data_IF_910184897353
#
_entry.id   IF_910184897353
#
_cell.length_a   1.000
_cell.length_b   1.000
_cell.length_c   1.000
_cell.angle_alpha   90.00
_cell.angle_beta   90.00
_cell.angle_gamma   90.00
#
_symmetry.space_group_name_H-M   'P 1'
#
loop_
_entity.id
_entity.type
_entity.pdbx_description
1 polymer ?
#
# COMPACT_ATOMS: atom_id res chain seq x y z
N UNK A 1 14.58 73.73 24.12
CA UNK A 1 14.88 73.04 23.34
C UNK A 1 14.98 71.18 23.85
N UNK A 2 13.85 71.24 23.50
CA UNK A 2 13.27 69.56 24.07
C UNK A 2 13.56 68.23 22.40
N UNK A 3 14.65 67.44 22.41
CA UNK A 3 14.69 66.35 21.45
C UNK A 3 13.73 65.34 22.15
N UNK A 4 13.08 65.18 21.14
CA UNK A 4 12.16 64.60 20.72
C UNK A 4 12.84 62.85 19.87
N UNK A 5 12.50 61.96 20.55
CA UNK A 5 13.46 60.85 20.08
C UNK A 5 12.20 60.03 19.06
N UNK A 6 13.47 59.26 17.91
CA UNK A 6 12.26 58.71 17.37
C UNK A 6 11.98 57.21 17.85
N UNK A 7 10.22 56.83 17.16
CA UNK A 7 10.01 55.74 17.65
C UNK A 7 10.73 54.31 17.30
N UNK A 8 10.41 53.43 18.29
CA UNK A 8 11.12 52.55 17.95
C UNK A 8 10.55 51.47 17.16
N UNK A 9 10.88 51.00 16.09
CA UNK A 9 11.47 49.69 14.95
C UNK A 9 10.77 48.78 15.50
N UNK A 10 9.67 47.91 15.11
CA UNK A 10 9.12 47.10 15.64
C UNK A 10 9.95 45.64 15.47
N UNK A 11 10.35 44.56 15.93
CA UNK A 11 10.57 43.52 16.17
C UNK A 11 10.43 42.82 14.73
N UNK A 12 11.14 42.71 14.07
CA UNK A 12 10.77 41.46 12.83
C UNK A 12 10.65 40.26 13.50
N UNK A 13 9.74 39.27 13.59
CA UNK A 13 9.92 38.22 13.76
C UNK A 13 10.40 36.77 13.16
N UNK A 14 11.10 36.43 13.50
CA UNK A 14 12.24 35.32 12.88
C UNK A 14 11.20 34.71 12.15
N UNK A 15 11.34 34.00 10.44
CA UNK A 15 10.91 32.74 10.10
C UNK A 15 11.62 31.49 10.25
N UNK A 16 11.02 31.25 11.91
CA UNK A 16 11.35 29.79 12.51
C UNK A 16 10.47 28.89 13.20
N UNK A 17 9.35 29.32 13.56
CA UNK A 17 8.34 28.04 13.46
C UNK A 17 7.32 27.69 12.65
N UNK A 18 8.20 27.10 11.31
CA UNK A 18 7.97 26.06 10.82
C UNK A 18 7.08 24.91 12.12
N UNK A 19 6.45 24.05 12.20
CA UNK A 19 5.56 23.35 13.71
C UNK A 19 6.57 22.03 13.11
N UNK A 20 7.40 21.50 13.86
CA UNK A 20 7.70 20.07 13.88
C UNK A 20 6.34 19.23 13.23
N UNK A 21 6.15 19.06 12.01
CA UNK A 21 5.15 18.32 10.98
C UNK A 21 6.08 16.45 11.66
N UNK A 22 5.29 15.68 12.22
CA UNK A 22 5.68 14.69 13.03
C UNK A 22 6.21 14.02 11.51
N UNK A 23 7.44 13.68 11.64
CA UNK A 23 8.61 13.92 10.52
C UNK A 23 8.49 12.42 9.69
N UNK A 24 7.84 11.63 10.52
CA UNK A 24 7.69 9.98 10.35
C UNK A 24 6.60 9.72 9.08
N UNK A 25 5.29 10.01 9.22
CA UNK A 25 4.11 10.18 8.44
C UNK A 25 4.61 10.02 6.61
N UNK A 26 4.47 9.17 5.98
CA UNK A 26 5.03 8.86 4.92
C UNK A 26 3.91 8.86 3.78
N UNK A 27 2.95 8.49 4.60
CA UNK A 27 1.51 8.25 3.52
C UNK A 27 -0.01 8.88 4.35
N UNK A 28 -0.72 9.74 3.54
CA UNK A 28 -1.43 10.84 4.39
C UNK A 28 -2.70 10.73 3.48
N UNK A 29 -4.15 10.07 3.71
CA UNK A 29 -5.25 10.03 3.39
C UNK A 29 -5.82 10.73 4.32
N UNK A 30 -6.78 12.02 3.56
CA UNK A 30 -7.28 13.03 3.94
C UNK A 30 -8.45 13.09 3.17
N UNK A 31 -9.67 12.74 3.86
CA UNK A 31 -11.39 13.22 3.44
C UNK A 31 -11.71 12.43 2.14
N UNK A 32 -10.43 12.09 1.56
CA UNK A 32 -10.63 11.07 0.26
C UNK A 32 -11.69 10.64 0.02
N UNK A 33 -12.35 11.09 -1.45
CA UNK A 33 -13.84 10.34 -1.63
C UNK A 33 -13.61 10.30 -3.21
N UNK A 34 -14.46 9.29 -3.97
CA UNK A 34 -14.53 9.12 -5.47
C UNK A 34 -15.79 8.74 -5.65
N UNK A 35 -16.12 8.83 -7.00
CA UNK A 35 -17.32 8.27 -7.75
C UNK A 35 -16.71 8.03 -9.25
N UNK A 36 -17.30 7.04 -9.57
CA UNK A 36 -17.55 6.29 -11.05
C UNK A 36 -19.15 6.48 -11.22
N UNK A 37 -18.96 7.78 -12.42
CA UNK A 37 -20.31 7.90 -13.05
C UNK A 37 -19.76 7.54 -14.45
N UNK A 38 -21.09 6.90 -15.21
CA UNK A 38 -20.87 7.19 -16.58
C UNK A 38 -21.38 8.10 -17.50
N UNK A 39 -22.10 9.32 -16.61
CA UNK A 39 -22.49 10.31 -17.52
C UNK A 39 -22.43 11.37 -16.17
N UNK A 40 -22.06 12.96 -16.09
CA UNK A 40 -22.23 14.30 -15.56
C UNK A 40 -23.62 13.79 -15.08
N UNK A 41 -24.58 13.60 -15.79
CA UNK A 41 -26.25 13.78 -15.45
C UNK A 41 -26.79 12.20 -14.87
N UNK A 42 -26.06 11.07 -14.70
CA UNK A 42 -26.85 9.98 -14.22
C UNK A 42 -26.45 9.75 -12.70
N UNK A 43 -26.85 8.84 -11.96
CA UNK A 43 -26.48 8.52 -10.52
C UNK A 43 -24.64 7.90 -10.73
N UNK A 44 -24.14 8.12 -9.53
CA UNK A 44 -23.24 7.13 -9.57
C UNK A 44 -23.25 5.44 -9.74
N UNK A 45 -22.40 4.77 -10.03
CA UNK A 45 -22.65 3.08 -10.13
C UNK A 45 -21.49 2.87 -8.99
N UNK A 46 -20.91 3.86 -8.48
CA UNK A 46 -20.36 3.44 -7.12
C UNK A 46 -19.33 5.01 -6.57
N UNK A 47 -19.56 4.98 -5.01
CA UNK A 47 -19.17 5.99 -4.57
C UNK A 47 -18.06 5.01 -3.27
N UNK A 48 -16.95 6.15 -3.01
CA UNK A 48 -15.57 5.75 -2.28
C UNK A 48 -16.57 6.89 -1.00
N UNK A 49 -17.34 7.06 -0.06
CA UNK A 49 -17.28 8.05 0.83
C UNK A 49 -15.88 8.59 1.39
N UNK A 50 -16.28 9.98 1.84
CA UNK A 50 -14.83 10.55 2.97
C UNK A 50 -14.00 9.45 3.40
N UNK A 51 -12.96 9.00 3.43
CA UNK A 51 -11.80 8.09 3.78
C UNK A 51 -10.63 9.00 4.37
N UNK A 52 -10.18 8.40 5.45
CA UNK A 52 -8.85 9.23 6.50
C UNK A 52 -8.24 8.37 6.82
N UNK A 53 -6.86 8.12 6.54
CA UNK A 53 -5.82 7.33 7.46
C UNK A 53 -3.96 7.90 7.15
N UNK A 54 -3.02 7.46 8.08
CA UNK A 54 -2.17 8.21 8.06
C UNK A 54 -1.20 6.57 8.00
N UNK A 55 -0.09 6.51 7.25
CA UNK A 55 1.02 5.34 7.33
C UNK A 55 2.37 5.69 7.68
N UNK A 56 2.94 5.83 8.38
CA UNK A 56 4.32 5.73 8.89
C UNK A 56 5.52 5.07 8.07
N UNK A 57 6.65 5.25 7.69
CA UNK A 57 7.67 5.04 7.12
C UNK A 57 7.99 3.32 8.25
N UNK A 58 7.84 2.30 7.54
CA UNK A 58 8.20 0.87 8.04
C UNK A 58 6.53 0.43 8.63
N UNK A 59 5.61 1.00 8.36
CA UNK A 59 4.28 0.50 8.89
C UNK A 59 3.91 -0.30 7.24
N UNK A 60 3.10 -1.46 8.07
CA UNK A 60 2.61 -2.14 6.90
C UNK A 60 0.46 -1.92 7.30
N UNK A 61 0.10 -1.16 6.44
CA UNK A 61 -1.79 -0.89 6.21
C UNK A 61 -2.30 -1.97 5.56
N UNK A 62 -3.16 -2.50 6.09
CA UNK A 62 -4.20 -3.44 5.37
C UNK A 62 -5.40 -2.90 5.09
N UNK A 63 -5.81 -2.70 3.92
CA UNK A 63 -7.12 -2.44 3.50
C UNK A 63 -8.11 -3.78 3.06
N UNK A 64 -8.82 -4.11 4.33
CA UNK A 64 -10.05 -4.94 4.11
C UNK A 64 -11.30 -4.54 3.87
N UNK A 65 -12.13 -5.68 3.43
CA UNK A 65 -13.67 -5.58 2.98
C UNK A 65 -14.09 -6.87 2.38
N UNK A 66 -15.44 -6.77 1.81
CA UNK A 66 -15.71 -8.06 0.66
C UNK A 66 -15.50 -7.79 -0.67
N UNK A 67 -15.63 -8.34 -1.19
CA UNK A 67 -15.93 -7.61 -2.71
C UNK A 67 -16.82 -6.35 -2.99
N UNK A 68 -16.31 -6.09 -4.04
CA UNK A 68 -16.56 -4.47 -4.86
C UNK A 68 -17.06 -3.30 -3.22
N UNK A 69 -16.29 -3.41 -2.34
CA UNK A 69 -16.26 -2.69 -1.29
C UNK A 69 -15.64 -1.28 -1.47
N UNK A 70 -15.19 -1.29 -2.57
CA UNK A 70 -13.88 -0.18 -3.19
C UNK A 70 -12.43 -0.12 -2.63
N UNK A 71 -12.33 -1.38 -2.35
CA UNK A 71 -10.40 -2.03 -1.82
C UNK A 71 -9.35 -1.08 -2.91
N UNK A 72 -10.09 -1.38 -4.32
CA UNK A 72 -9.26 -1.13 -5.33
C UNK A 72 -9.08 0.11 -6.21
N UNK A 73 -10.29 0.78 -5.40
CA UNK A 73 -10.24 2.03 -5.64
C UNK A 73 -9.50 2.95 -4.80
N UNK A 74 -9.92 2.62 -4.01
CA UNK A 74 -9.26 3.71 -2.89
C UNK A 74 -7.59 2.95 -3.24
N UNK A 75 -6.67 2.07 -3.33
CA UNK A 75 -5.38 1.97 -3.99
C UNK A 75 -5.25 2.49 -4.88
N UNK A 76 -5.89 2.30 -6.48
CA UNK A 76 -5.84 3.64 -7.68
C UNK A 76 -5.40 4.77 -6.93
N UNK A 77 -6.30 5.55 -5.94
CA UNK A 77 -6.29 6.67 -6.01
C UNK A 77 -5.43 6.93 -4.78
N UNK A 78 -4.50 6.40 -4.02
CA UNK A 78 -3.23 6.02 -3.28
C UNK A 78 -2.49 5.87 -4.24
N UNK A 79 -2.23 5.23 -5.04
CA UNK A 79 -1.08 5.28 -6.25
C UNK A 79 -0.86 6.51 -7.15
N UNK A 80 -2.42 7.55 -7.12
CA UNK A 80 -2.57 8.49 -7.86
C UNK A 80 -2.59 8.36 -9.35
N UNK A 81 -3.19 7.12 -9.56
CA UNK A 81 -4.11 6.93 -11.12
C UNK A 81 -5.13 7.17 -11.17
N UNK A 82 -5.83 7.69 -9.80
CA UNK A 82 -7.49 8.59 -10.28
C UNK A 82 -7.18 9.66 -9.33
N UNK A 83 -7.84 10.54 -10.13
CA UNK A 83 -8.06 11.82 -8.94
C UNK A 83 -8.94 11.64 -8.05
N UNK A 84 -8.78 11.98 -6.93
CA UNK A 84 -10.12 11.85 -5.97
C UNK A 84 -10.84 13.35 -6.01
N UNK A 85 -12.38 12.98 -6.03
CA UNK A 85 -13.42 14.20 -5.95
C UNK A 85 -13.94 15.12 -4.71
N UNK A 86 -13.22 14.78 -3.87
CA UNK A 86 -12.55 15.30 -2.66
C UNK A 86 -11.72 14.70 -2.09
N UNK A 87 -10.93 15.77 -0.48
CA UNK A 87 -10.03 15.54 -0.08
C UNK A 87 -8.54 15.50 -0.79
N UNK A 88 -7.60 14.74 -0.42
CA UNK A 88 -6.10 14.22 -0.92
C UNK A 88 -5.46 13.38 -0.30
N UNK A 89 -4.84 13.02 -1.27
CA UNK A 89 -3.49 11.44 -1.20
C UNK A 89 -1.96 12.43 -0.69
N UNK A 90 -1.53 12.74 0.18
CA UNK A 90 -0.19 12.94 -0.14
C UNK A 90 0.74 11.85 0.53
N UNK A 91 1.82 12.17 -0.19
CA UNK A 91 3.14 10.82 -0.21
C UNK A 91 4.53 12.28 -0.10
N UNK A 92 4.94 12.28 1.24
CA UNK A 92 5.84 12.91 2.28
C UNK A 92 5.41 14.50 1.78
N UNK A 93 4.26 14.84 1.97
CA UNK A 93 3.42 15.51 1.52
C UNK A 93 2.95 16.44 0.35
N UNK A 94 3.17 15.56 -0.55
CA UNK A 94 3.23 15.90 -2.27
C UNK A 94 1.69 15.23 -2.49
N UNK A 95 0.69 15.59 -3.46
CA UNK A 95 0.11 15.08 -3.32
C UNK A 95 0.14 14.04 -5.05
N UNK A 96 0.19 12.69 -4.49
CA UNK A 96 0.12 11.53 -5.31
C UNK A 96 -0.66 11.79 -6.95
N UNK A 97 -1.56 12.24 -7.01
CA UNK A 97 -2.18 12.47 -8.46
C UNK A 97 -1.27 13.82 -8.93
N UNK A 98 -0.54 14.48 -8.37
CA UNK A 98 -0.04 15.41 -9.02
C UNK A 98 1.27 15.54 -9.79
N UNK A 99 1.91 14.07 -9.28
CA UNK A 99 3.16 13.67 -9.49
C UNK A 99 3.01 13.50 -11.13
N UNK A 100 4.36 13.59 -11.55
CA UNK A 100 4.54 13.26 -12.90
C UNK A 100 4.72 11.75 -12.71
N UNK A 101 3.82 11.20 -14.25
CA UNK A 101 4.16 9.77 -14.43
C UNK A 101 5.39 8.83 -14.11
N UNK A 102 6.32 9.95 -14.51
CA UNK A 102 7.79 9.29 -14.04
C UNK A 102 8.45 9.24 -12.37
N UNK A 103 7.70 10.19 -11.98
CA UNK A 103 8.07 11.08 -10.47
C UNK A 103 7.34 9.78 -9.60
N UNK A 104 6.24 9.33 -10.08
CA UNK A 104 5.44 8.69 -9.47
C UNK A 104 5.67 7.39 -9.36
N UNK A 105 5.98 6.86 -10.42
CA UNK A 105 6.48 5.46 -10.81
C UNK A 105 7.79 5.14 -10.28
N UNK A 106 9.10 6.29 -9.69
CA UNK A 106 9.92 6.12 -8.85
C UNK A 106 9.98 6.08 -7.44
N UNK A 107 8.71 6.82 -6.87
CA UNK A 107 8.34 6.59 -5.42
C UNK A 107 7.16 5.64 -5.12
N UNK A 108 5.93 5.34 -5.95
CA UNK A 108 5.03 4.26 -5.36
C UNK A 108 5.32 3.41 -6.75
N UNK A 109 5.24 2.03 -6.10
CA UNK A 109 5.40 1.02 -7.17
C UNK A 109 4.19 -0.21 -6.28
N UNK A 110 3.49 -0.65 -8.02
CA UNK A 110 2.25 -1.67 -7.82
C UNK A 110 2.46 -3.08 -7.72
N UNK A 111 1.84 -3.94 -7.32
CA UNK A 111 1.52 -5.14 -7.77
C UNK A 111 0.67 -5.39 -8.10
N UNK A 112 -0.03 -5.53 -9.03
CA UNK A 112 -1.90 -6.17 -9.34
C UNK A 112 -1.54 -7.46 -9.15
N UNK A 113 -2.91 -7.83 -8.91
CA UNK A 113 -3.39 -9.05 -8.63
C UNK A 113 -2.97 -10.00 -9.66
N UNK A 114 -3.19 -9.37 -11.03
CA UNK A 114 -2.59 -10.25 -12.23
C UNK A 114 -1.55 -9.71 -12.76
N UNK A 115 -0.38 -10.34 -12.99
CA UNK A 115 0.48 -9.68 -13.85
C UNK A 115 0.84 -10.63 -14.87
N UNK A 116 0.32 -10.26 -16.13
CA UNK A 116 0.71 -10.77 -17.35
C UNK A 116 1.79 -10.57 -18.21
N UNK A 117 2.29 -12.02 -18.14
CA UNK A 117 3.67 -11.86 -19.02
C UNK A 117 3.80 -12.06 -19.97
N UNK A 118 3.65 -10.78 -21.05
CA UNK A 118 3.25 -10.46 -22.51
C UNK A 118 5.03 -11.11 -23.37
N UNK A 119 5.96 -11.49 -22.62
CA UNK A 119 6.70 -11.86 -23.53
C UNK A 119 8.04 -13.00 -22.80
N UNK A 120 8.27 -13.78 -23.18
CA UNK A 120 8.85 -14.99 -22.49
C UNK A 120 10.63 -13.99 -22.07
N UNK A 121 10.40 -14.01 -20.81
CA UNK A 121 11.77 -13.37 -19.84
C UNK A 121 12.46 -14.22 -18.84
N UNK A 122 13.70 -14.10 -18.74
CA UNK A 122 14.11 -14.25 -17.29
C UNK A 122 13.73 -13.86 -15.99
N UNK A 123 13.84 -14.47 -15.02
CA UNK A 123 13.64 -13.85 -14.09
C UNK A 123 14.21 -12.21 -13.68
N UNK A 124 15.51 -12.17 -13.94
CA UNK A 124 15.96 -11.26 -13.44
C UNK A 124 16.15 -9.95 -14.45
N UNK A 125 15.73 -10.02 -15.75
CA UNK A 125 15.21 -9.71 -17.04
C UNK A 125 13.51 -9.07 -16.54
N UNK A 126 12.83 -9.74 -16.23
CA UNK A 126 11.64 -9.28 -15.91
C UNK A 126 11.70 -7.99 -14.56
N UNK A 127 12.63 -8.40 -13.44
CA UNK A 127 13.08 -7.23 -12.15
C UNK A 127 13.85 -6.37 -12.89
N UNK A 128 14.77 -6.27 -13.90
CA UNK A 128 15.46 -5.18 -14.67
C UNK A 128 13.86 -4.18 -15.26
N UNK A 129 13.22 -4.70 -15.52
CA UNK A 129 12.13 -3.72 -15.76
C UNK A 129 11.42 -2.57 -14.78
N UNK A 130 11.67 -2.59 -13.08
CA UNK A 130 11.45 -1.95 -12.25
C UNK A 130 12.02 -1.19 -12.55
N UNK A 131 13.46 -1.17 -13.26
CA UNK A 131 13.90 0.41 -13.36
C UNK A 131 13.80 1.23 -14.41
N UNK A 132 13.09 1.08 -16.02
CA UNK A 132 12.22 2.19 -16.28
C UNK A 132 12.48 3.56 -15.81
N UNK A 133 11.61 3.71 -14.61
CA UNK A 133 11.14 4.92 -14.43
C UNK A 133 12.68 5.68 -13.65
N UNK A 134 14.26 4.97 -14.06
CA UNK A 134 14.99 5.58 -13.60
C UNK A 134 15.93 5.81 -14.57
N UNK A 135 15.76 5.12 -16.24
CA UNK A 135 16.68 5.33 -17.25
C UNK A 135 16.19 6.72 -18.01
N UNK A 136 17.32 6.90 -18.50
CA UNK A 136 17.25 7.96 -19.76
C UNK A 136 16.95 7.49 -21.37
N UNK A 137 16.46 8.32 -21.72
CA UNK A 137 15.31 7.96 -23.01
C UNK A 137 15.98 7.49 -24.10
N UNK A 138 17.19 6.46 -24.07
CA UNK A 138 18.22 5.71 -25.01
C UNK A 138 18.73 5.33 -24.57
N UNK A 139 19.28 5.01 -23.67
CA UNK A 139 20.05 4.16 -23.20
C UNK A 139 20.11 2.31 -22.84
N UNK A 140 20.26 1.77 -23.22
CA UNK A 140 20.92 0.27 -22.35
C UNK A 140 20.89 0.29 -21.23
N UNK A 141 20.64 -0.86 -20.17
CA UNK A 141 20.23 -0.47 -18.55
C UNK A 141 21.93 -0.69 -18.36
N UNK A 142 22.19 0.07 -17.57
CA UNK A 142 23.32 0.26 -16.85
C UNK A 142 23.76 -0.72 -16.18
N UNK A 143 25.25 -0.98 -15.26
CA UNK A 143 25.66 -2.09 -14.69
C UNK A 143 24.98 -1.42 -13.20
N UNK A 144 24.64 -0.42 -13.10
CA UNK A 144 23.97 0.15 -11.51
C UNK A 144 22.13 -0.36 -11.83
N UNK A 145 21.94 -0.39 -12.63
CA UNK A 145 20.64 -0.91 -12.79
C UNK A 145 20.54 -2.93 -12.51
N UNK A 146 21.47 -3.14 -13.51
CA UNK A 146 21.59 -4.93 -13.33
C UNK A 146 22.11 -4.92 -11.66
N UNK A 147 22.68 -4.40 -11.29
CA UNK A 147 22.86 -4.52 -9.85
C UNK A 147 22.03 -3.81 -9.25
N UNK A 148 20.90 -3.43 -9.04
CA UNK A 148 19.84 -2.85 -8.13
C UNK A 148 18.61 -4.03 -8.71
N UNK A 149 18.43 -4.38 -9.59
CA UNK A 149 17.32 -5.94 -9.89
C UNK A 149 17.84 -6.98 -9.43
N UNK A 150 19.41 -7.60 -9.42
CA UNK A 150 19.84 -8.95 -8.83
C UNK A 150 19.77 -8.53 -7.27
N UNK A 151 19.66 -7.44 -6.33
CA UNK A 151 19.93 -7.01 -4.79
C UNK A 151 18.64 -6.99 -4.90
N UNK A 152 17.27 -6.75 -5.42
CA UNK A 152 15.90 -6.71 -5.30
C UNK A 152 15.53 -8.10 -5.13
N UNK A 153 15.74 -8.92 -6.37
CA UNK A 153 15.68 -10.75 -6.26
C UNK A 153 16.22 -10.84 -4.72
N UNK A 154 17.30 -10.59 -4.17
CA UNK A 154 17.90 -11.54 -2.99
C UNK A 154 17.24 -10.85 -2.04
N UNK A 155 16.74 -9.58 -1.58
CA UNK A 155 15.92 -8.57 -0.85
C UNK A 155 14.69 -10.30 -0.49
N UNK A 156 14.03 -10.43 -1.39
CA UNK A 156 12.85 -11.62 -1.56
C UNK A 156 12.98 -12.57 -1.73
N UNK A 157 14.62 -13.42 -1.12
CA UNK A 157 14.66 -14.63 -1.15
C UNK A 157 14.63 -15.92 -2.42
N UNK A 158 15.36 -14.76 -3.81
CA UNK A 158 14.93 -14.82 -5.36
C UNK A 158 16.07 -15.33 -5.82
N UNK A 159 16.96 -14.99 -5.27
CA UNK A 159 18.73 -14.65 -5.91
C UNK A 159 18.95 -15.72 -7.13
N UNK A 160 18.76 -17.44 -6.44
CA UNK A 160 19.12 -18.24 -7.52
C UNK A 160 17.97 -18.35 -8.68
N UNK A 161 16.46 -17.96 -8.67
CA UNK A 161 15.58 -17.66 -9.97
C UNK A 161 16.16 -17.05 -10.95
N UNK A 162 17.28 -16.07 -10.92
CA UNK A 162 17.65 -15.28 -11.69
C UNK A 162 17.61 -15.29 -13.08
N UNK A 163 18.54 -16.35 -13.29
CA UNK A 163 18.59 -16.88 -14.51
C UNK A 163 17.12 -18.13 -15.05
N UNK A 164 16.44 -18.06 -14.35
CA UNK A 164 15.09 -18.88 -14.92
C UNK A 164 14.22 -18.43 -15.71
N UNK A 165 13.30 -19.28 -16.09
CA UNK A 165 11.93 -18.58 -17.18
C UNK A 165 11.78 -18.32 -16.50
N UNK A 166 10.67 -16.89 -16.24
CA UNK A 166 9.34 -16.54 -15.51
C UNK A 166 8.63 -17.85 -15.89
N UNK A 167 8.40 -18.56 -16.98
CA UNK A 167 7.02 -19.70 -17.23
C UNK A 167 7.28 -20.99 -16.44
N UNK A 168 8.72 -21.41 -16.26
CA UNK A 168 9.14 -22.06 -15.46
C UNK A 168 8.91 -22.18 -13.89
N UNK A 169 8.98 -21.02 -12.98
CA UNK A 169 8.60 -20.84 -11.97
C UNK A 169 7.10 -21.06 -11.20
N UNK A 170 7.20 -21.24 -9.82
CA UNK A 170 5.99 -21.64 -9.13
C UNK A 170 5.64 -20.61 -8.82
N UNK A 171 3.77 -20.65 -8.75
CA UNK A 171 2.63 -19.57 -8.19
C UNK A 171 4.08 -18.12 -7.05
N UNK A 172 4.35 -18.94 -6.04
CA UNK A 172 5.06 -18.57 -5.16
C UNK A 172 6.51 -18.21 -5.40
N UNK A 173 7.09 -18.33 -6.23
CA UNK A 173 8.40 -17.96 -7.01
C UNK A 173 7.94 -16.49 -7.47
N UNK A 174 7.04 -17.21 -8.91
CA UNK A 174 6.43 -16.22 -9.21
C UNK A 174 6.13 -14.61 -8.98
N UNK A 175 5.77 -14.95 -7.34
CA UNK A 175 4.74 -13.89 -6.61
C UNK A 175 6.52 -12.94 -6.08
N UNK A 176 7.50 -13.91 -5.77
CA UNK A 176 8.66 -13.19 -5.35
C UNK A 176 8.85 -12.74 -6.22
N UNK A 177 9.71 -12.42 -7.37
CA UNK A 177 9.86 -12.10 -8.50
C UNK A 177 9.04 -10.80 -8.85
N UNK A 178 7.83 -10.95 -8.89
CA UNK A 178 6.68 -10.04 -8.84
C UNK A 178 7.23 -8.58 -8.03
N UNK A 179 7.39 -9.28 -6.79
CA UNK A 179 7.61 -8.29 -5.75
C UNK A 179 9.48 -7.61 -5.80
N UNK A 180 10.32 -8.53 -6.31
CA UNK A 180 11.32 -7.80 -6.46
C UNK A 180 11.41 -6.92 -7.68
N UNK A 181 10.60 -6.83 -8.83
CA UNK A 181 10.17 -6.50 -9.93
C UNK A 181 9.56 -4.32 -8.88
N UNK A 182 8.86 -4.78 -8.47
CA UNK A 182 8.22 -3.79 -7.75
C UNK A 182 9.58 -2.86 -7.15
N UNK A 183 10.42 -3.66 -5.88
CA UNK A 183 11.80 -3.27 -5.24
C UNK A 183 12.81 -2.84 -5.62
N UNK A 184 13.22 -3.05 -7.09
CA UNK A 184 13.44 -2.69 -8.05
C UNK A 184 13.30 -1.68 -8.57
N UNK A 185 12.02 -0.26 -8.63
CA UNK A 185 12.07 0.85 -8.50
C UNK A 185 12.47 1.41 -7.40
N UNK A 186 12.98 1.10 -6.15
CA UNK A 186 13.19 1.44 -5.26
C UNK A 186 12.13 2.38 -4.85
N UNK A 187 10.84 2.06 -4.52
CA UNK A 187 9.72 2.71 -3.99
C UNK A 187 9.59 3.63 -2.73
N UNK A 188 9.39 4.11 -2.31
CA UNK A 188 8.83 5.13 -0.85
C UNK A 188 7.50 3.92 -0.34
N UNK A 189 6.58 3.97 -0.98
CA UNK A 189 5.04 3.25 -0.93
C UNK A 189 5.31 2.26 -1.85
N UNK A 190 4.79 0.79 -1.38
CA UNK A 190 4.86 -0.12 -1.82
C UNK A 190 3.32 -0.26 -2.11
N UNK A 191 2.50 -1.10 -2.87
CA UNK A 191 0.88 -1.01 -3.07
C UNK A 191 0.55 -2.81 -3.75
N UNK A 192 -0.13 -2.98 -3.11
CA UNK A 192 -0.41 -4.66 -2.98
C UNK A 192 -1.71 -4.84 -3.07
N UNK A 193 -2.45 -5.37 -4.37
CA UNK A 193 -3.72 -5.79 -4.63
C UNK A 193 -3.70 -7.43 -4.47
N UNK A 194 -4.16 -7.88 -3.19
CA UNK A 194 -4.58 -9.61 -3.11
C UNK A 194 -2.89 -10.36 -3.52
N UNK A 195 -1.90 -9.59 -2.88
CA UNK A 195 -0.91 -10.09 -3.20
C UNK A 195 -0.87 -11.59 -2.84
N UNK A 196 -1.37 -12.45 -2.24
CA UNK A 196 -1.10 -13.88 -1.41
C UNK A 196 -2.24 -14.57 -2.56
N UNK A 197 -2.98 -14.14 -3.30
CA UNK A 197 -3.68 -15.16 -4.08
C UNK A 197 -2.98 -15.57 -5.21
N UNK A 198 -4.05 -17.34 -4.61
CA UNK A 198 -3.57 -18.50 -5.40
C UNK A 198 -2.20 -18.79 -5.06
N UNK A 199 -1.78 -18.58 -4.22
CA UNK A 199 -0.68 -19.12 -3.79
C UNK A 199 -1.48 -20.25 -2.01
N UNK A 200 0.13 -21.28 -1.96
CA UNK A 200 -0.88 -22.11 -0.97
C UNK A 200 -0.14 -21.43 0.41
N UNK A 201 -0.45 -21.98 1.59
CA UNK A 201 -0.67 -21.50 2.91
C UNK A 201 1.15 -21.13 3.10
N UNK A 202 2.16 -21.95 3.30
CA UNK A 202 3.27 -21.90 3.13
C UNK A 202 3.84 -19.98 2.51
N UNK A 203 3.64 -20.84 1.02
CA UNK A 203 4.08 -19.03 0.64
C UNK A 203 3.47 -18.34 0.50
N UNK A 204 2.22 -17.81 1.36
CA UNK A 204 1.23 -16.68 1.75
C UNK A 204 2.31 -16.26 3.41
N UNK A 205 2.42 -17.10 3.68
CA UNK A 205 3.18 -17.07 5.37
C UNK A 205 5.28 -16.39 4.81
N UNK A 206 5.43 -16.78 3.84
CA UNK A 206 6.76 -16.42 3.65
C UNK A 206 6.86 -15.28 2.88
N UNK A 207 5.64 -15.00 1.97
CA UNK A 207 5.50 -13.65 1.53
C UNK A 207 5.60 -12.26 2.45
N UNK A 208 4.20 -12.74 3.36
CA UNK A 208 3.79 -11.84 4.11
C UNK A 208 5.22 -11.73 5.42
N UNK A 209 5.71 -12.44 6.11
CA UNK A 209 6.92 -12.36 6.90
C UNK A 209 7.55 -11.60 6.05
N UNK A 210 8.25 -11.64 4.81
CA UNK A 210 9.15 -10.81 4.03
C UNK A 210 8.66 -9.54 3.60
N UNK A 211 7.81 -9.20 3.33
CA UNK A 211 7.22 -8.04 3.52
C UNK A 211 7.17 -7.50 4.92
N UNK A 212 7.00 -8.08 5.64
CA UNK A 212 7.60 -7.45 7.22
C UNK A 212 8.76 -6.86 7.46
N UNK A 213 9.23 -7.79 7.00
CA UNK A 213 11.27 -7.90 6.98
C UNK A 213 11.59 -6.56 6.42
N UNK A 214 10.99 -6.73 4.90
CA UNK A 214 11.33 -5.68 4.13
C UNK A 214 10.88 -3.97 4.71
N UNK A 215 9.21 -4.23 5.49
CA UNK A 215 8.79 -2.64 5.98
C UNK A 215 9.77 -1.98 6.93
N UNK A 216 10.43 -3.17 7.44
CA UNK A 216 11.05 -2.81 9.28
C UNK A 216 12.49 -2.49 8.36
N UNK A 217 13.20 -3.12 7.88
CA UNK A 217 14.62 -3.17 7.94
C UNK A 217 15.11 -2.18 6.63
N UNK A 218 14.23 -2.31 5.87
CA UNK A 218 14.26 -0.59 4.54
C UNK A 218 13.38 0.18 4.66
N UNK A 219 12.87 0.67 5.96
CA UNK A 219 11.72 1.73 6.20
C UNK A 219 10.77 1.50 4.89
N UNK A 220 10.21 0.64 4.03
CA UNK A 220 9.03 0.68 3.09
C UNK A 220 7.83 1.10 4.07
N UNK A 221 7.15 1.89 3.48
CA UNK A 221 5.39 1.81 3.45
C UNK A 221 4.78 1.21 2.70
N UNK A 222 3.83 -0.30 3.19
CA UNK A 222 3.25 -0.90 2.78
C UNK A 222 1.61 -0.62 2.80
N UNK A 223 1.07 -0.63 1.76
CA UNK A 223 -0.25 -0.96 1.56
C UNK A 223 -0.67 -2.12 1.16
N UNK A 224 -1.47 -3.27 1.32
CA UNK A 224 -2.18 -4.38 1.16
C UNK A 224 -3.35 -4.11 1.08
N UNK A 225 -4.40 -4.70 -0.27
CA UNK A 225 -5.28 -4.87 0.26
C UNK A 225 -5.71 -6.54 0.04
N UNK A 226 -6.45 -6.69 1.08
CA UNK A 226 -6.71 -8.54 1.09
C UNK A 226 -8.11 -8.75 1.78
N UNK A 227 -8.33 -10.02 1.81
CA UNK A 227 -9.86 -10.44 2.19
C UNK A 227 -9.34 -11.23 3.16
N UNK A 228 -8.20 -11.70 3.91
CA UNK A 228 -7.50 -12.48 3.98
C UNK A 228 -7.21 -11.67 5.73
N UNK A 229 -8.27 -12.42 6.97
CA UNK A 229 -8.51 -11.71 7.99
C UNK A 229 -7.58 -11.80 8.82
N UNK A 230 -7.09 -13.35 9.00
CA UNK A 230 -6.16 -13.67 10.02
C UNK A 230 -4.79 -13.11 9.38
N UNK A 231 -4.29 -13.34 8.17
CA UNK A 231 -2.57 -12.35 7.62
C UNK A 231 -3.06 -10.96 7.97
N UNK A 232 -4.00 -10.31 7.58
CA UNK A 232 -3.61 -8.82 7.95
C UNK A 232 -3.97 -8.47 9.54
N UNK A 233 -4.39 -9.48 10.35
CA UNK A 233 -4.68 -9.38 11.54
C UNK A 233 -3.50 -10.17 12.55
N UNK A 234 -2.12 -10.07 11.87
CA UNK A 234 -0.94 -10.94 12.40
C UNK A 234 0.27 -10.08 12.12
N UNK A 235 -0.19 -9.36 10.44
CA UNK A 235 1.17 -8.67 9.75
C UNK A 235 0.61 -7.27 9.66
N UNK A 236 0.11 -6.86 9.77
CA UNK A 236 -0.62 -5.39 9.66
C UNK A 236 -0.43 -4.87 11.25
N UNK A 237 0.06 -3.46 11.20
CA UNK A 237 0.56 -2.21 11.62
C UNK A 237 -0.98 -1.64 11.85
N UNK A 238 -1.67 -1.55 10.94
CA UNK A 238 -3.14 -0.93 11.12
C UNK A 238 -3.72 -1.44 9.71
N UNK A 239 -5.29 -1.66 10.23
CA UNK A 239 -6.43 -2.11 9.05
C UNK A 239 -7.30 -1.26 9.30
N UNK A 240 -7.60 -1.04 7.61
CA UNK A 240 -8.43 -0.05 7.14
C UNK A 240 -9.73 -0.90 6.82
N UNK A 241 -10.85 -1.08 7.53
CA UNK A 241 -11.95 -1.89 7.41
C UNK A 241 -13.21 -1.21 6.35
N UNK A 242 -13.63 -1.48 5.15
CA UNK A 242 -14.01 -0.76 4.32
C UNK A 242 -15.28 -1.81 3.68
N UNK A 243 -16.51 -1.19 3.52
CA UNK A 243 -18.01 -1.74 3.10
C UNK A 243 -18.86 -1.01 2.35
N UNK A 244 -19.37 -1.33 1.21
CA UNK A 244 -19.68 -0.38 0.16
C UNK A 244 -19.50 0.62 -0.33
N UNK A 245 -18.18 1.02 -0.24
CA UNK A 245 -17.69 2.27 -0.21
C UNK A 245 -17.41 3.28 1.14
N UNK A 246 -17.90 2.72 2.27
CA UNK A 246 -17.69 3.55 3.18
C UNK A 246 -16.66 2.79 3.94
N UNK A 247 -15.78 3.70 4.68
CA UNK A 247 -14.89 3.37 5.65
C UNK A 247 -15.54 3.35 7.09
N UNK A 248 -15.40 2.54 7.37
CA UNK A 248 -16.02 1.94 8.78
C UNK A 248 -15.24 1.85 10.01
N UNK A 249 -14.04 1.54 10.11
CA UNK A 249 -12.79 1.29 10.87
C UNK A 249 -11.51 2.00 10.48
N UNK A 250 -10.78 2.77 11.36
CA UNK A 250 -9.12 2.23 11.10
C UNK A 250 -8.81 2.25 12.57
N UNK A 251 -7.38 1.56 12.57
CA UNK A 251 -6.65 1.27 13.64
C UNK A 251 -6.28 -0.28 13.72
N UNK A 252 -5.18 -0.36 14.48
CA UNK A 252 -4.24 -1.62 15.10
C UNK A 252 -5.45 -2.32 14.72
N UNK A 253 -5.03 -3.72 14.64
CA UNK A 253 -6.03 -5.09 14.58
C UNK A 253 -6.68 -4.97 15.42
N UNK A 254 -6.28 -5.07 16.75
CA UNK A 254 -7.16 -4.80 17.97
C UNK A 254 -8.15 -4.01 18.19
N UNK A 255 -7.97 -3.00 17.59
CA UNK A 255 -9.34 -1.75 17.68
C UNK A 255 -10.36 -2.41 16.29
N UNK A 256 -10.01 -2.81 15.07
CA UNK A 256 -10.86 -3.54 14.04
C UNK A 256 -11.57 -4.33 14.43
N UNK A 257 -10.81 -5.41 14.87
CA UNK A 257 -11.26 -6.67 14.62
C UNK A 257 -12.19 -6.76 16.27
N UNK A 258 -13.52 -6.21 15.96
CA UNK A 258 -14.57 -6.28 16.84
C UNK A 258 -15.93 -7.47 16.23
N UNK A 259 -16.14 -8.25 17.02
CA UNK A 259 -16.69 -9.57 16.62
C UNK A 259 -18.19 -8.98 15.72
N UNK A 260 -18.87 -8.17 16.61
CA UNK A 260 -20.20 -7.78 15.93
C UNK A 260 -19.94 -6.55 14.41
N UNK A 261 -18.63 -5.77 14.49
CA UNK A 261 -18.37 -5.24 13.40
C UNK A 261 -18.07 -6.00 12.34
N UNK A 262 -17.20 -7.08 12.57
CA UNK A 262 -16.69 -8.21 11.49
C UNK A 262 -18.11 -8.72 11.01
N UNK A 263 -18.88 -9.42 12.00
CA UNK A 263 -19.94 -9.84 11.30
C UNK A 263 -20.87 -9.48 10.89
N UNK A 264 -21.48 -7.82 11.23
CA UNK A 264 -21.83 -6.64 10.35
C UNK A 264 -20.72 -6.95 8.89
N UNK A 265 -20.00 -6.97 8.64
CA UNK A 265 -19.25 -6.81 7.45
C UNK A 265 -18.98 -7.97 6.39
N UNK A 266 -18.74 -9.25 7.07
CA UNK A 266 -18.83 -10.64 6.24
C UNK A 266 -20.36 -11.10 6.57
N UNK A 267 -20.90 -10.15 7.00
CA UNK A 267 -22.05 -11.75 7.05
C UNK A 267 -22.14 -12.98 7.34
N UNK A 268 -21.29 -12.81 8.45
CA UNK A 268 -21.21 -14.47 8.84
C UNK A 268 -20.73 -14.68 10.35
N UNK A 269 -21.26 -15.47 11.27
CA UNK A 269 -20.94 -15.83 12.39
C UNK A 269 -19.58 -15.92 12.56
N UNK A 270 -19.43 -15.19 13.50
CA UNK A 270 -17.63 -14.88 13.80
C UNK A 270 -17.44 -14.94 15.31
N UNK A 271 -16.04 -15.91 15.73
CA UNK A 271 -15.59 -15.58 16.63
C UNK A 271 -14.18 -14.57 16.79
N UNK A 272 -13.47 -13.75 17.67
CA UNK A 272 -12.63 -13.22 17.49
C UNK A 272 -12.06 -13.47 18.87
N UNK A 273 -10.71 -14.05 18.80
CA UNK A 273 -9.79 -14.79 19.69
C UNK A 273 -8.31 -14.34 20.17
N UNK A 274 -7.64 -13.86 21.00
CA UNK A 274 -5.99 -13.96 21.08
C UNK A 274 -5.30 -14.76 20.30
N UNK A 275 -4.82 -14.80 19.57
CA UNK A 275 -3.38 -15.95 18.91
C UNK A 275 -2.44 -16.12 19.56
N UNK A 276 -1.52 -16.83 19.95
CA UNK A 276 -0.38 -16.93 20.31
C UNK A 276 0.42 -16.10 20.26
N UNK A 277 0.48 -14.82 19.38
CA UNK A 277 0.90 -13.71 18.83
C UNK A 277 0.71 -12.58 19.79
N UNK A 278 -0.38 -12.80 20.48
CA UNK A 278 -1.44 -11.57 21.50
C UNK A 278 -1.92 -10.94 19.99
N UNK A 279 -2.10 -11.10 18.71
CA UNK A 279 -2.78 -10.42 17.86
C UNK A 279 -3.94 -10.65 17.41
N UNK A 280 -5.17 -10.35 16.96
CA UNK A 280 -6.56 -10.99 16.68
C UNK A 280 -6.55 -12.26 15.75
N UNK A 281 -7.29 -13.16 15.96
CA UNK A 281 -7.65 -14.57 15.10
C UNK A 281 -8.77 -14.32 14.90
N UNK A 282 -9.35 -14.20 13.83
CA UNK A 282 -10.77 -14.89 13.28
C UNK A 282 -11.35 -16.14 13.02
N UNK A 283 -12.29 -16.73 13.81
CA UNK A 283 -12.41 -18.06 13.38
C UNK A 283 -14.16 -18.06 12.72
N UNK A 284 -14.62 -18.82 11.70
CA UNK A 284 -15.91 -19.35 11.23
C UNK A 284 -16.61 -19.89 12.27
N UNK A 285 -17.69 -19.57 12.82
CA UNK A 285 -18.87 -20.01 13.62
C UNK A 285 -19.74 -21.03 12.61
N UNK A 286 -19.66 -21.88 12.60
CA UNK A 286 -20.60 -22.82 11.83
C UNK A 286 -21.51 -22.89 12.76
N UNK A 287 -22.82 -22.15 12.30
CA UNK A 287 -24.21 -22.04 12.96
C UNK A 287 -24.86 -23.51 13.15
N UNK A 288 -24.72 -24.34 13.98
CA UNK A 288 -25.41 -25.59 13.83
C UNK A 288 -26.66 -25.35 14.45
N UNK A 289 -27.17 -24.59 14.23
CA UNK A 289 -28.84 -24.37 14.61
C UNK A 289 -29.44 -23.72 13.61
N UNK A 290 -29.85 -23.99 12.60
CA UNK A 290 -31.39 -23.76 12.20
C UNK A 290 -30.84 -23.26 10.36
N UNK A 291 -30.94 -24.15 9.86
CA UNK A 291 -31.51 -24.18 8.08
C UNK A 291 -31.88 -25.76 7.85
#
# INVERSE_FOLDING_TARGET
MSMVAPPAVGAMRSPGEVSRVNNDVRLSVEQVSYAYSPNLTQAPLFTLEATSFQARAGEIVAILGPNASGKSTLLKLIAGTLEPLSGKVLLNGFPTHSLTARTRAQRIAMVQQESQLLFPARAWEFVLQGRHPHGRTLRFESATDIAVARNALAQVGAAQLGDRWMAELSGGEKQRVILARALAQQPLLLLLDEPTLHLDIAAQVDLLLGLRHLAVENRYTVVVVTHELNLAGEYADQVVLIQRGKCLRVGPPGVVYQRELLEQVFQTALSVELGPSGRPRVNVVADREGR
#
